data_IF_276306491561
#
_entry.id   IF_276306491561
#
_cell.length_a   1.000
_cell.length_b   1.000
_cell.length_c   1.000
_cell.angle_alpha   90.00
_cell.angle_beta   90.00
_cell.angle_gamma   90.00
#
_symmetry.space_group_name_H-M   'P 1'
#
loop_
_entity.id
_entity.type
_entity.pdbx_description
1 polymer ?
#
# COMPACT_ATOMS: atom_id res chain seq x y z
N UNK A 1 18.84 5.91 8.24
CA UNK A 1 17.60 4.90 8.82
C UNK A 1 16.16 5.89 9.13
N UNK A 2 16.17 6.65 9.73
CA UNK A 2 15.52 7.75 10.29
C UNK A 2 15.10 8.57 9.09
N UNK A 3 16.26 9.21 8.11
CA UNK A 3 15.96 10.31 7.48
C UNK A 3 15.18 10.10 6.37
N UNK A 4 15.63 8.30 5.73
CA UNK A 4 14.96 7.62 4.42
C UNK A 4 13.13 7.75 5.21
N UNK A 5 12.74 7.40 6.29
CA UNK A 5 11.62 7.04 6.83
C UNK A 5 10.57 8.55 6.73
N UNK A 6 11.28 9.47 7.07
CA UNK A 6 10.82 10.84 6.95
C UNK A 6 10.35 11.04 5.37
N UNK A 7 11.29 10.75 4.45
CA UNK A 7 11.04 10.99 3.21
C UNK A 7 10.22 10.18 2.58
N UNK A 8 10.26 8.29 2.79
CA UNK A 8 9.16 7.63 2.70
C UNK A 8 7.65 8.25 3.34
N UNK A 9 7.78 8.74 4.25
CA UNK A 9 6.47 8.93 4.49
C UNK A 9 5.95 10.49 3.82
N UNK A 10 6.95 11.82 3.34
CA UNK A 10 6.19 12.76 2.50
C UNK A 10 5.68 12.50 1.28
N UNK A 11 6.53 11.18 0.71
CA UNK A 11 6.20 10.61 -0.64
C UNK A 11 4.84 10.31 -0.60
N UNK A 12 4.75 9.75 0.75
CA UNK A 12 3.06 8.86 1.04
C UNK A 12 2.57 9.69 0.89
N UNK A 13 2.44 11.17 1.67
CA UNK A 13 0.99 12.11 2.01
C UNK A 13 1.10 12.61 0.64
N UNK A 14 2.26 12.60 -0.06
CA UNK A 14 2.07 13.66 -1.88
C UNK A 14 1.22 12.54 -2.50
N UNK A 15 0.99 11.50 -2.26
CA UNK A 15 0.58 10.45 -3.23
C UNK A 15 -1.45 9.80 -2.47
N UNK A 16 -1.21 9.56 -1.33
CA UNK A 16 -2.38 8.77 -0.62
C UNK A 16 -3.65 9.16 -0.84
N UNK A 17 -3.42 10.49 -1.42
CA UNK A 17 -5.19 11.28 -1.57
C UNK A 17 -5.56 11.11 -2.95
N UNK A 18 -4.22 11.02 -4.01
CA UNK A 18 -4.60 10.25 -5.49
C UNK A 18 -4.87 9.18 -5.34
N UNK A 19 -4.19 8.25 -4.79
CA UNK A 19 -4.05 6.31 -4.67
C UNK A 19 -5.91 6.53 -4.66
N UNK A 20 -6.12 7.04 -3.27
CA UNK A 20 -7.45 5.99 -2.86
C UNK A 20 -9.09 6.98 -3.55
N UNK A 21 -9.48 5.89 -3.85
CA UNK A 21 -10.92 6.51 -4.62
C UNK A 21 -11.70 6.95 -3.91
N UNK A 22 -11.49 6.31 -2.38
CA UNK A 22 -12.62 7.09 -1.39
C UNK A 22 -12.02 7.80 -0.43
N UNK A 23 -12.71 8.44 0.51
CA UNK A 23 -11.76 9.33 1.90
C UNK A 23 -11.86 8.40 2.81
N UNK A 24 -10.88 7.27 2.93
CA UNK A 24 -10.79 6.19 3.97
C UNK A 24 -9.24 5.91 4.33
N UNK A 25 -8.56 6.97 4.47
CA UNK A 25 -7.72 6.68 4.66
C UNK A 25 -6.99 7.06 5.58
N UNK A 26 -5.91 7.17 6.69
CA UNK A 26 -5.68 7.57 8.28
C UNK A 26 -4.21 7.61 8.31
N UNK A 27 -3.42 8.47 8.45
CA UNK A 27 -1.90 8.72 8.69
C UNK A 27 -1.37 9.47 10.03
N UNK A 28 -0.81 8.37 10.82
CA UNK A 28 -0.33 8.59 12.01
C UNK A 28 -0.91 8.08 12.87
N UNK A 29 -2.63 8.80 12.43
CA UNK A 29 -3.70 8.44 13.97
C UNK A 29 -4.72 7.65 13.00
N UNK A 30 -4.14 6.50 13.21
CA UNK A 30 -5.46 5.34 12.78
C UNK A 30 -6.30 4.84 14.11
N UNK A 31 -7.45 4.91 13.81
CA UNK A 31 -8.29 4.33 14.91
C UNK A 31 -7.38 2.87 15.28
N UNK A 32 -7.20 3.06 16.14
CA UNK A 32 -6.65 1.16 17.57
C UNK A 32 -7.67 0.23 17.01
N UNK A 33 -8.71 0.21 16.79
CA UNK A 33 -9.66 -1.25 16.14
C UNK A 33 -9.62 -1.20 14.88
N UNK A 34 -9.75 -0.15 13.85
CA UNK A 34 -8.95 -0.78 12.76
C UNK A 34 -7.67 -0.57 12.63
N UNK A 35 -6.96 -0.16 12.88
CA UNK A 35 -5.29 -0.82 12.96
C UNK A 35 -5.19 -2.35 13.87
N UNK A 36 -5.16 -2.35 14.94
CA UNK A 36 -5.66 -3.98 15.45
C UNK A 36 -6.54 -5.10 14.33
N UNK A 37 -7.44 -4.73 13.88
CA UNK A 37 -7.94 -5.67 12.51
C UNK A 37 -7.24 -5.76 11.17
N UNK A 38 -6.68 -4.65 11.01
CA UNK A 38 -5.33 -4.47 10.23
C UNK A 38 -4.29 -5.93 10.43
N UNK A 39 -3.88 -5.39 11.45
CA UNK A 39 -2.80 -6.17 11.45
C UNK A 39 -2.99 -7.91 12.09
N UNK A 40 -3.86 -7.72 12.78
CA UNK A 40 -5.27 -9.22 12.89
C UNK A 40 -5.03 -9.86 11.39
N UNK A 41 -5.29 -9.52 10.49
CA UNK A 41 -5.92 -10.13 9.38
C UNK A 41 -4.67 -9.92 8.59
N UNK A 42 -3.93 -8.64 7.99
CA UNK A 42 -3.19 -9.02 6.65
C UNK A 42 -1.61 -8.34 7.32
N UNK A 43 -1.41 -7.92 8.16
CA UNK A 43 -0.39 -7.35 9.26
C UNK A 43 0.28 -8.21 9.90
N UNK A 44 0.47 -9.43 10.05
CA UNK A 44 0.44 -10.22 11.30
C UNK A 44 2.19 -9.81 12.00
N UNK A 45 3.56 -9.86 11.39
CA UNK A 45 4.57 -9.77 11.28
C UNK A 45 4.89 -7.99 11.09
N UNK A 46 4.16 -6.98 11.20
CA UNK A 46 4.07 -5.83 11.28
C UNK A 46 4.33 -5.15 12.61
N UNK A 47 5.52 -4.52 12.97
CA UNK A 47 6.02 -3.73 13.91
C UNK A 47 5.15 -2.20 13.83
N UNK A 48 4.07 -2.17 14.74
CA UNK A 48 3.71 -1.07 14.77
C UNK A 48 3.84 0.54 14.55
N UNK A 49 5.44 0.81 15.22
CA UNK A 49 6.56 2.04 15.02
C UNK A 49 6.55 2.26 13.50
N UNK A 50 6.87 1.25 12.72
CA UNK A 50 7.15 0.91 10.93
C UNK A 50 5.57 1.63 10.86
N UNK A 51 4.43 1.29 11.03
CA UNK A 51 3.16 1.95 10.15
C UNK A 51 2.93 3.36 10.15
N UNK A 52 2.71 3.57 8.97
CA UNK A 52 2.61 5.12 8.03
C UNK A 52 1.54 5.57 8.17
N UNK A 53 0.64 4.56 7.40
CA UNK A 53 -0.91 4.73 7.30
C UNK A 53 -1.73 3.49 7.11
N UNK A 54 -3.18 3.73 7.13
CA UNK A 54 -4.25 2.90 7.12
C UNK A 54 -4.95 2.93 5.69
N UNK A 55 -5.35 2.74 4.84
CA UNK A 55 -6.12 2.90 3.71
C UNK A 55 -7.03 1.43 4.29
N UNK A 56 -8.67 1.90 4.11
CA UNK A 56 -9.44 0.90 4.68
C UNK A 56 -9.93 0.83 3.29
N UNK A 57 -10.17 -0.53 2.64
CA UNK A 57 -10.98 -0.79 1.80
C UNK A 57 -12.68 -1.29 2.10
N UNK A 58 -13.19 -2.09 3.20
CA UNK A 58 -14.47 -2.64 3.99
C UNK A 58 -15.41 -1.81 3.67
N UNK A 59 -16.19 -2.37 3.03
CA UNK A 59 -17.64 -2.38 2.62
C UNK A 59 -18.12 -1.54 4.01
N UNK A 60 -18.06 -2.03 5.38
CA UNK A 60 -18.31 -1.38 6.83
C UNK A 60 -17.31 -0.57 7.57
N UNK A 61 -16.03 -0.48 6.93
CA UNK A 61 -14.88 0.05 7.70
C UNK A 61 -14.71 -0.16 9.04
N UNK A 62 -14.26 -1.46 8.68
CA UNK A 62 -13.70 -2.90 9.34
C UNK A 62 -12.15 -2.26 10.27
N UNK A 63 -11.75 -1.90 8.67
CA UNK A 63 -10.20 -2.39 8.98
C UNK A 63 -9.80 -4.06 8.50
N UNK A 64 -10.29 -4.61 8.04
CA UNK A 64 -10.24 -6.32 7.95
C UNK A 64 -9.24 -6.22 6.78
N UNK A 65 -9.50 -5.28 5.68
CA UNK A 65 -9.05 -5.20 4.26
C UNK A 65 -8.67 -4.28 3.56
N UNK A 66 -7.58 -3.77 3.01
CA UNK A 66 -7.58 -2.71 2.79
C UNK A 66 -5.74 -2.73 2.64
N UNK A 67 -4.95 -1.39 2.74
CA UNK A 67 -3.50 -1.50 2.41
C UNK A 67 -2.34 -0.90 3.89
N UNK A 68 -1.74 -1.42 4.49
CA UNK A 68 -1.18 -0.88 5.60
C UNK A 68 0.06 -0.62 4.94
N UNK A 69 0.35 0.52 4.92
CA UNK A 69 1.67 1.60 4.15
C UNK A 69 2.67 1.52 5.71
N UNK A 70 3.78 0.66 5.59
CA UNK A 70 5.14 0.94 6.42
C UNK A 70 6.15 1.40 5.62
N UNK A 71 7.20 0.99 6.84
CA UNK A 71 8.44 2.31 6.07
C UNK A 71 9.44 0.86 5.12
N UNK A 72 8.84 -0.31 4.91
CA UNK A 72 9.67 -1.30 4.60
C UNK A 72 9.20 -1.78 3.45
N UNK A 73 7.70 -1.64 3.61
CA UNK A 73 6.27 -2.04 2.25
C UNK A 73 4.95 -1.62 2.68
N UNK A 74 4.16 -2.49 1.88
CA UNK A 74 2.51 -2.57 2.06
C UNK A 74 2.02 -3.87 2.32
N UNK A 75 1.88 -4.16 3.37
CA UNK A 75 0.65 -5.46 3.98
C UNK A 75 -0.54 -4.58 3.35
N UNK A 76 -1.36 -6.13 2.46
CA UNK A 76 -2.20 -5.74 2.22
C UNK A 76 -3.43 -6.95 1.74
N UNK A 77 -4.85 -6.70 1.53
CA UNK A 77 -5.52 -7.63 1.44
C UNK A 77 -7.08 -6.87 0.81
N UNK A 78 -6.95 -7.26 -0.85
CA UNK A 78 -8.12 -7.00 -1.31
C UNK A 78 -9.45 -7.86 -0.77
N UNK A 79 -10.55 -7.75 -1.19
CA UNK A 79 -11.74 -8.45 -0.57
C UNK A 79 -11.33 -9.39 -1.44
N UNK A 80 -12.24 -10.41 -0.91
CA UNK A 80 -12.22 -12.00 -0.77
C UNK A 80 -10.87 -12.66 -1.73
N UNK A 81 -9.60 -12.00 -1.55
CA UNK A 81 -8.45 -12.28 -1.28
C UNK A 81 -7.61 -13.00 -0.57
N UNK A 82 -6.50 -13.62 -0.35
CA UNK A 82 -5.98 -13.57 0.87
C UNK A 82 -4.47 -12.44 1.00
N UNK A 83 -4.22 -12.35 2.09
CA UNK A 83 -3.06 -11.29 2.21
C UNK A 83 -1.57 -11.46 2.06
N UNK A 84 -1.05 -10.50 1.23
CA UNK A 84 -0.11 -10.61 0.67
C UNK A 84 1.04 -9.00 1.07
N UNK A 85 2.13 -9.14 0.69
CA UNK A 85 3.36 -7.50 1.22
C UNK A 85 3.79 -7.51 0.27
N UNK A 86 3.89 -6.10 -0.33
CA UNK A 86 5.19 -5.72 -1.48
C UNK A 86 5.99 -5.31 -0.35
N UNK A 87 7.62 -5.76 -0.34
CA UNK A 87 8.70 -5.16 0.37
C UNK A 87 9.26 -4.23 -0.98
N UNK A 88 9.56 -2.94 -0.08
CA UNK A 88 9.99 -2.07 -1.55
C UNK A 88 11.74 -2.76 -1.95
N UNK A 89 12.17 -3.42 -1.29
CA UNK A 89 13.54 -3.83 -1.72
C UNK A 89 13.41 -5.12 -2.50
N UNK A 90 12.18 -5.07 -2.76
CA UNK A 90 12.20 -6.62 -3.34
C UNK A 90 11.51 -6.16 -4.73
N UNK A 91 11.38 -5.30 -5.17
CA UNK A 91 10.84 -4.92 -6.19
C UNK A 91 11.64 -5.69 -7.23
N UNK A 92 11.28 -5.70 -8.31
CA UNK A 92 12.34 -5.58 -9.76
C UNK A 92 11.55 -4.63 -10.51
N UNK A 93 10.38 -4.87 -10.98
CA UNK A 93 9.38 -3.95 -11.78
C UNK A 93 7.90 -3.81 -11.95
N UNK A 94 7.78 -2.33 -11.84
CA UNK A 94 6.33 -2.71 -12.06
C UNK A 94 5.83 -1.81 -13.66
N UNK A 95 4.30 -2.77 -13.92
CA UNK A 95 3.44 -2.58 -15.06
C UNK A 95 2.13 -2.27 -14.54
N UNK A 96 1.50 -1.80 -15.61
CA UNK A 96 0.28 -0.77 -15.42
C UNK A 96 -0.36 -1.86 -16.91
N UNK A 97 -1.66 -2.61 -16.43
CA UNK A 97 -2.83 -2.89 -17.80
C UNK A 97 -3.54 -1.82 -17.50
N UNK A 98 -3.71 -0.57 -18.46
CA UNK A 98 -4.39 0.31 -18.46
C UNK A 98 -6.16 0.68 -18.71
N UNK A 99 -6.91 0.85 -17.93
CA UNK A 99 -8.16 0.88 -18.76
C UNK A 99 -8.94 2.12 -18.91
N UNK A 100 -9.91 2.10 -19.08
CA UNK A 100 -11.30 3.56 -19.31
C UNK A 100 -10.62 4.23 -18.15
N UNK A 101 -11.00 3.84 -16.67
CA UNK A 101 -10.61 4.51 -15.55
C UNK A 101 -9.29 4.02 -14.82
N UNK A 102 -8.07 4.83 -14.52
CA UNK A 102 -7.33 4.44 -13.51
C UNK A 102 -7.65 3.54 -12.53
N UNK A 103 -8.78 3.35 -11.77
CA UNK A 103 -8.94 2.35 -10.63
C UNK A 103 -9.84 1.52 -11.29
N UNK A 104 -10.01 1.17 -12.61
CA UNK A 104 -10.40 0.06 -12.79
C UNK A 104 -8.91 -0.63 -13.82
N UNK A 105 -7.78 -0.01 -13.30
CA UNK A 105 -6.37 -0.67 -13.95
C UNK A 105 -5.97 -1.62 -13.33
N UNK A 106 -4.90 -2.76 -13.85
CA UNK A 106 -4.55 -3.82 -13.01
C UNK A 106 -2.98 -2.97 -13.04
N UNK A 107 -2.21 -3.07 -11.58
CA UNK A 107 -0.98 -2.99 -10.89
C UNK A 107 -0.23 -4.14 -11.04
N UNK A 108 0.61 -4.42 -12.00
CA UNK A 108 1.56 -5.63 -11.67
C UNK A 108 2.88 -5.12 -11.03
N UNK A 109 3.07 -6.30 -9.79
CA UNK A 109 4.61 -5.80 -9.02
C UNK A 109 5.48 -7.03 -9.60
N UNK A 110 6.09 -7.13 -10.40
CA UNK A 110 7.37 -8.29 -10.32
C UNK A 110 8.52 -8.04 -9.22
N UNK A 111 8.39 -8.99 -8.33
CA UNK A 111 9.39 -9.14 -7.20
C UNK A 111 10.87 -9.57 -8.13
N UNK A 112 11.87 -9.63 -6.89
CA UNK A 112 13.01 -10.50 -7.40
C UNK A 112 13.02 -11.67 -7.66
N UNK A 113 12.55 -11.94 -6.77
CA UNK A 113 12.37 -13.73 -6.78
C UNK A 113 11.39 -14.52 -8.07
N UNK A 114 11.20 -13.40 -8.99
CA UNK A 114 9.80 -14.02 -9.93
C UNK A 114 8.46 -13.81 -9.38
N UNK A 115 7.97 -13.65 -8.26
CA UNK A 115 6.66 -13.93 -7.59
C UNK A 115 5.93 -12.73 -8.67
N UNK A 116 4.91 -12.49 -9.03
CA UNK A 116 4.13 -11.35 -9.81
C UNK A 116 2.97 -11.44 -8.56
N UNK A 117 2.84 -10.19 -8.10
CA UNK A 117 2.21 -9.70 -7.38
C UNK A 117 1.31 -8.74 -8.14
N UNK A 118 -0.08 -8.92 -8.17
CA UNK A 118 -1.54 -8.06 -8.88
C UNK A 118 -2.48 -7.52 -8.18
N UNK A 119 -2.62 -5.94 -8.01
CA UNK A 119 -3.65 -5.34 -7.47
C UNK A 119 -4.70 -5.30 -8.46
N UNK A 120 -6.25 -5.58 -8.17
CA UNK A 120 -7.07 -5.06 -9.15
C UNK A 120 -8.04 -4.27 -8.55
N UNK A 121 -7.98 -4.10 -6.93
CA UNK A 121 -9.32 -3.11 -6.67
C UNK A 121 -9.70 -2.25 -6.94
N UNK A 122 -10.88 -1.73 -7.23
CA UNK A 122 -11.06 -0.63 -7.44
C UNK A 122 -11.68 0.52 -6.51
N UNK A 123 -11.19 0.28 -5.40
CA UNK A 123 -11.54 1.37 -4.39
C UNK A 123 -9.64 2.53 -4.62
N UNK A 124 -8.95 2.03 -4.67
CA UNK A 124 -7.70 2.84 -5.58
C UNK A 124 -7.55 2.45 -7.17
N UNK A 125 -6.70 4.13 -7.08
CA UNK A 125 -5.94 4.48 -8.43
C UNK A 125 -4.69 3.63 -8.68
N UNK A 126 -4.38 3.25 -9.90
CA UNK A 126 -2.79 2.11 -9.80
C UNK A 126 -1.61 3.14 -10.44
N UNK A 127 -2.56 3.86 -11.19
CA UNK A 127 -1.21 5.18 -11.56
C UNK A 127 -0.61 5.87 -10.58
N UNK A 128 -1.36 6.31 -9.55
CA UNK A 128 -0.64 7.28 -8.51
C UNK A 128 0.08 6.33 -7.42
N UNK A 129 -0.42 4.86 -7.21
CA UNK A 129 0.06 3.87 -6.49
C UNK A 129 1.36 3.60 -7.14
N UNK A 130 1.58 3.18 -8.41
CA UNK A 130 3.24 3.11 -8.92
C UNK A 130 3.73 4.36 -8.94
N UNK A 131 3.71 5.27 -8.78
CA UNK A 131 4.57 6.81 -8.85
C UNK A 131 5.16 6.46 -7.43
N UNK A 132 4.51 6.49 -6.20
CA UNK A 132 4.54 6.31 -4.86
C UNK A 132 5.84 5.36 -4.62
N UNK A 133 5.40 3.94 -5.49
CA UNK A 133 6.66 3.16 -5.50
C UNK A 133 7.38 3.23 -6.06
N UNK A 134 7.82 3.24 -6.99
CA UNK A 134 8.51 4.38 -7.88
C UNK A 134 9.67 4.91 -6.96
N UNK A 135 9.17 6.37 -6.70
CA UNK A 135 9.88 7.17 -5.95
C UNK A 135 10.55 6.65 -4.74
N UNK A 136 9.80 5.62 -3.96
CA UNK A 136 10.35 5.02 -3.09
C UNK A 136 10.96 4.40 -2.94
N UNK A 137 11.43 3.48 -4.31
CA UNK A 137 12.43 2.53 -4.51
C UNK A 137 13.53 3.73 -5.07
N UNK A 138 13.63 4.62 -5.28
CA UNK A 138 14.48 5.75 -6.20
C UNK A 138 15.02 6.56 -4.13
N UNK A 139 13.95 6.92 -3.32
CA UNK A 139 14.57 7.26 -2.18
C UNK A 139 15.36 5.63 -1.66
N UNK A 140 15.60 4.90 -1.25
CA UNK A 140 15.76 3.66 -0.94
C UNK A 140 17.41 3.57 -1.43
N UNK A 141 17.45 3.83 -3.04
CA UNK A 141 18.70 3.89 -3.93
C UNK A 141 19.96 4.89 -3.05
N UNK A 142 19.54 5.81 -2.81
CA UNK A 142 19.83 7.04 -2.49
C UNK A 142 20.95 7.21 -1.07
#
# INVERSE_FOLDING_TARGET
MLVKYSEIMECLKKYIGDISTINAYYIENIPMKKLNNAISSYGKDVKKENILALLDITILGTGKEGFLFTTEGIHFKESFNEANYISFKEIDFISIIDNDKDCNSILHIMMKDKKIITITSTILNKIPLKKFLQQVIEILKA
#
